data_IF_670452230359
#
_entry.id   IF_670452230359
#
_cell.length_a   1.000
_cell.length_b   1.000
_cell.length_c   1.000
_cell.angle_alpha   90.00
_cell.angle_beta   90.00
_cell.angle_gamma   90.00
#
_symmetry.space_group_name_H-M   'P 1'
#
loop_
_entity.id
_entity.type
_entity.pdbx_description
1 polymer ?
#
# COMPACT_ATOMS: atom_id res chain seq x y z
N UNK A 1 38.31 -34.26 29.34
CA UNK A 1 37.25 -34.63 28.17
C UNK A 1 36.86 -33.44 27.78
N UNK A 2 37.74 -32.85 26.48
CA UNK A 2 36.53 -31.27 26.25
C UNK A 2 36.37 -31.81 24.99
N UNK A 3 35.02 -31.67 24.31
CA UNK A 3 34.43 -31.35 22.80
C UNK A 3 33.88 -30.07 22.52
N UNK A 4 35.09 -29.89 21.68
CA UNK A 4 34.66 -28.52 21.24
C UNK A 4 33.82 -28.47 19.69
N UNK A 5 32.49 -28.02 19.43
CA UNK A 5 31.54 -28.35 18.60
C UNK A 5 31.33 -27.11 18.11
N UNK A 6 32.17 -27.18 16.90
CA UNK A 6 32.03 -25.60 15.95
C UNK A 6 30.94 -25.69 14.87
N UNK A 7 29.85 -25.00 15.60
CA UNK A 7 28.76 -25.29 14.13
C UNK A 7 28.75 -24.02 13.41
N UNK A 8 29.07 -23.42 12.71
CA UNK A 8 29.72 -22.39 11.04
C UNK A 8 27.96 -22.42 10.78
N UNK A 9 27.57 -20.77 11.10
CA UNK A 9 26.33 -20.80 10.34
C UNK A 9 26.96 -19.56 9.16
N UNK A 10 26.61 -20.21 7.59
CA UNK A 10 26.36 -19.72 6.88
C UNK A 10 25.40 -18.59 6.36
N UNK A 11 25.31 -17.40 6.84
CA UNK A 11 24.10 -16.72 5.67
C UNK A 11 24.62 -15.83 5.63
N UNK A 12 25.34 -15.53 4.22
CA UNK A 12 26.12 -13.91 4.28
C UNK A 12 24.48 -13.47 3.43
N UNK A 13 24.07 -12.60 4.33
CA UNK A 13 22.90 -11.58 3.85
C UNK A 13 23.18 -11.03 2.44
N UNK A 14 22.20 -11.37 1.11
CA UNK A 14 22.05 -10.50 0.37
C UNK A 14 20.68 -9.65 0.52
N UNK A 15 21.06 -8.60 1.39
CA UNK A 15 19.97 -7.47 1.75
C UNK A 15 20.70 -6.35 0.60
N UNK A 16 20.24 -6.66 -0.67
CA UNK A 16 20.00 -5.52 -1.80
C UNK A 16 19.55 -4.71 -1.03
N UNK A 17 20.02 -3.44 -0.34
CA UNK A 17 18.88 -2.13 -0.19
C UNK A 17 18.13 -1.51 -1.67
N UNK A 18 17.01 -1.82 -1.86
CA UNK A 18 15.72 -1.31 -2.45
C UNK A 18 16.50 0.23 -2.60
N UNK A 19 17.19 1.05 -3.31
CA UNK A 19 17.57 2.41 -2.67
C UNK A 19 16.10 3.31 -3.21
N UNK A 20 15.22 3.31 -2.13
CA UNK A 20 14.07 4.31 -1.78
C UNK A 20 14.51 5.37 -1.95
N UNK A 21 14.09 6.12 -3.07
CA UNK A 21 14.43 7.47 -3.16
C UNK A 21 13.91 8.34 -2.48
N UNK A 22 14.58 8.77 -1.79
CA UNK A 22 13.91 10.33 -0.51
C UNK A 22 14.01 11.74 -1.50
N UNK A 23 12.60 12.03 -1.72
CA UNK A 23 12.32 13.29 -2.41
C UNK A 23 12.38 14.26 -1.63
N UNK A 24 12.90 14.71 -1.61
CA UNK A 24 12.85 16.22 -0.55
C UNK A 24 11.12 16.91 0.17
N UNK A 25 11.28 16.80 1.33
CA UNK A 25 10.67 16.84 2.06
C UNK A 25 9.53 18.01 2.57
N UNK A 26 9.29 19.38 2.25
CA UNK A 26 8.08 20.32 2.56
C UNK A 26 7.14 20.61 1.51
N UNK A 27 6.35 19.84 1.31
CA UNK A 27 5.44 20.64 -0.09
C UNK A 27 4.09 19.46 -0.19
N UNK A 28 3.19 19.70 -0.59
CA UNK A 28 2.10 18.92 -0.49
C UNK A 28 2.16 17.15 -0.97
N UNK A 29 3.14 17.10 -1.70
CA UNK A 29 3.72 15.62 -1.76
C UNK A 29 3.63 14.95 -0.60
N UNK A 30 4.56 15.65 0.48
CA UNK A 30 4.45 14.85 1.93
C UNK A 30 3.77 14.65 2.17
N UNK A 31 2.32 15.58 2.32
CA UNK A 31 0.76 15.17 3.17
C UNK A 31 0.33 14.20 2.54
N UNK A 32 0.40 13.82 1.12
CA UNK A 32 -0.51 13.08 0.34
C UNK A 32 0.49 11.52 0.78
N UNK A 33 1.94 11.51 0.95
CA UNK A 33 2.63 10.23 1.45
C UNK A 33 2.25 9.74 3.28
N UNK A 34 1.89 10.77 3.93
CA UNK A 34 1.56 10.59 5.52
C UNK A 34 -0.55 9.74 5.17
N UNK A 35 -0.84 10.48 4.08
CA UNK A 35 -2.49 9.71 3.76
C UNK A 35 -2.18 8.78 3.65
N UNK A 36 -1.40 7.85 2.27
CA UNK A 36 -1.29 7.52 2.00
C UNK A 36 -1.06 5.92 3.05
N UNK A 37 0.33 6.48 4.11
CA UNK A 37 0.36 5.30 5.36
C UNK A 37 -0.74 5.37 5.85
N UNK A 38 -1.58 6.15 6.16
CA UNK A 38 -2.58 6.09 7.23
C UNK A 38 -3.58 5.27 6.58
N UNK A 39 -3.77 5.20 5.28
CA UNK A 39 -4.57 4.14 4.37
C UNK A 39 -3.96 2.90 4.38
N UNK A 40 -3.09 2.81 4.55
CA UNK A 40 -2.45 1.39 4.41
C UNK A 40 -2.25 0.74 5.60
N UNK A 41 -2.37 1.54 6.78
CA UNK A 41 -2.66 1.38 8.35
C UNK A 41 -3.85 0.77 8.85
N UNK A 42 -4.67 2.29 8.04
CA UNK A 42 -6.42 1.55 8.15
C UNK A 42 -6.84 0.27 7.51
N UNK A 43 -6.16 -0.22 6.81
CA UNK A 43 -6.58 -1.89 6.46
C UNK A 43 -6.00 -2.43 6.88
N UNK A 44 -4.77 -2.49 7.29
CA UNK A 44 -3.78 -3.25 8.05
C UNK A 44 -4.87 -3.49 9.66
N UNK A 45 -5.05 -2.70 10.74
CA UNK A 45 -6.00 -2.61 11.83
C UNK A 45 -7.16 -3.38 11.72
N UNK A 46 -7.85 -3.07 9.99
CA UNK A 46 -9.50 -3.94 9.67
C UNK A 46 -8.79 -5.25 9.31
N UNK A 47 -7.50 -5.61 8.78
CA UNK A 47 -7.18 -7.13 8.88
C UNK A 47 -6.70 -7.60 10.45
N UNK A 48 -6.15 -7.00 11.07
CA UNK A 48 -5.80 -7.57 12.31
C UNK A 48 -7.22 -8.01 12.95
N UNK A 49 -8.17 -7.32 12.72
CA UNK A 49 -9.37 -7.48 13.81
C UNK A 49 -10.66 -8.17 13.12
N UNK A 50 -10.00 -8.51 11.77
CA UNK A 50 -10.79 -9.79 10.96
C UNK A 50 -10.28 -10.75 10.34
N UNK A 51 -9.24 -11.56 10.93
CA UNK A 51 -8.28 -12.71 10.65
C UNK A 51 -8.09 -12.93 9.64
N UNK A 52 -6.92 -11.48 9.37
CA UNK A 52 -6.43 -11.07 8.32
C UNK A 52 -7.26 -10.91 7.50
N UNK A 53 -8.39 -10.87 6.68
CA UNK A 53 -9.17 -10.28 6.38
C UNK A 53 -9.30 -9.11 5.41
N UNK A 54 -9.52 -8.69 4.13
CA UNK A 54 -9.33 -7.08 3.82
C UNK A 54 -10.95 -7.19 3.12
N UNK A 55 -11.55 -5.85 3.59
CA UNK A 55 -13.07 -5.75 2.21
C UNK A 55 -12.58 -6.03 0.56
N UNK A 56 -13.85 -6.84 0.37
CA UNK A 56 -14.19 -7.05 -0.93
C UNK A 56 -14.39 -5.81 -1.58
N UNK A 57 -14.17 -6.35 -2.90
CA UNK A 57 -14.26 -5.72 -4.39
C UNK A 57 -15.39 -4.20 -4.14
N UNK A 58 -16.74 -5.05 -4.25
CA UNK A 58 -17.82 -4.86 -4.60
C UNK A 58 -18.45 -4.24 -2.97
N UNK A 59 -17.71 -4.42 -1.92
CA UNK A 59 -18.27 -3.96 -0.78
C UNK A 59 -17.78 -2.47 -0.83
N UNK A 60 -18.48 -1.04 -0.10
CA UNK A 60 -17.87 -0.02 0.16
C UNK A 60 -16.82 -0.04 1.73
N UNK A 61 -15.52 -0.17 0.76
CA UNK A 61 -14.34 -0.50 1.56
C UNK A 61 -14.33 0.95 2.62
N UNK A 62 -14.55 2.30 1.70
CA UNK A 62 -14.73 3.26 2.73
C UNK A 62 -15.97 3.58 4.36
N UNK A 63 -16.28 3.27 3.55
CA UNK A 63 -17.47 2.97 4.74
C UNK A 63 -17.40 1.81 5.68
N UNK A 64 -16.38 1.20 5.60
CA UNK A 64 -15.95 0.17 6.41
C UNK A 64 -15.16 0.35 7.02
N UNK A 65 -13.61 1.04 6.79
CA UNK A 65 -12.73 1.93 7.19
C UNK A 65 -13.01 3.18 7.95
N UNK A 66 -13.73 4.02 7.57
CA UNK A 66 -14.57 4.95 7.99
C UNK A 66 -15.69 5.20 9.67
N UNK A 67 -16.69 4.14 8.85
CA UNK A 67 -17.53 3.64 10.29
C UNK A 67 -17.73 2.98 11.14
N UNK A 68 -16.42 2.07 11.00
CA UNK A 68 -15.81 1.01 12.17
C UNK A 68 -14.49 2.08 12.77
N UNK A 69 -14.18 3.43 12.54
CA UNK A 69 -13.39 4.00 13.01
C UNK A 69 -11.92 3.78 12.30
N UNK A 70 -11.70 3.25 11.99
CA UNK A 70 -9.86 2.63 11.22
C UNK A 70 -9.70 3.84 10.12
N UNK A 71 -10.48 5.04 9.48
CA UNK A 71 -9.66 5.66 9.09
C UNK A 71 -10.71 6.51 9.40
N UNK A 72 -10.57 8.12 9.60
CA UNK A 72 -10.84 9.59 9.19
C UNK A 72 -11.32 9.94 7.84
N UNK A 73 -12.66 10.23 7.63
CA UNK A 73 -12.78 10.70 6.55
C UNK A 73 -12.28 11.94 5.61
N UNK A 74 -11.55 12.66 6.31
CA UNK A 74 -10.75 13.44 5.87
C UNK A 74 -9.29 12.95 5.00
N UNK A 75 -8.72 11.80 5.21
CA UNK A 75 -8.02 10.81 4.97
C UNK A 75 -8.02 10.75 3.38
N UNK A 76 -9.66 10.44 2.97
CA UNK A 76 -9.70 9.77 1.84
C UNK A 76 -9.65 10.60 0.80
N UNK A 77 -9.43 12.08 0.72
CA UNK A 77 -9.26 13.12 -0.13
C UNK A 77 -7.70 13.57 -0.25
N UNK A 78 -7.08 13.97 -1.20
CA UNK A 78 -5.64 14.17 -1.20
C UNK A 78 -5.95 15.45 -1.12
N UNK A 79 -5.05 16.49 -0.87
CA UNK A 79 -4.90 17.61 -0.45
C UNK A 79 -4.54 18.00 -1.98
N UNK A 80 -4.48 17.59 -3.25
CA UNK A 80 -4.08 17.95 -4.53
C UNK A 80 -5.13 18.00 -5.37
N UNK A 81 -6.38 16.99 -4.35
CA UNK A 81 -7.36 16.87 -5.78
C UNK A 81 -8.13 17.83 -5.72
N UNK A 82 -8.66 18.85 -6.81
CA UNK A 82 -9.69 20.04 -7.50
C UNK A 82 -11.15 19.52 -7.09
N UNK A 83 -11.41 18.20 -6.88
CA UNK A 83 -12.86 18.06 -6.49
C UNK A 83 -12.95 18.16 -5.21
N UNK A 84 -13.56 18.83 -4.48
CA UNK A 84 -13.68 18.73 -3.16
C UNK A 84 -14.89 17.52 -2.74
N UNK A 85 -14.60 16.52 -1.70
CA UNK A 85 -15.67 15.43 -1.23
C UNK A 85 -15.73 14.29 -1.56
N UNK A 86 -14.71 13.75 -3.03
CA UNK A 86 -14.58 12.58 -3.52
C UNK A 86 -13.19 12.16 -3.40
N UNK A 87 -13.53 10.74 -3.12
CA UNK A 87 -11.89 9.59 -2.95
C UNK A 87 -11.08 9.68 -3.80
N UNK A 88 -9.89 10.28 -3.40
CA UNK A 88 -8.81 10.16 -4.22
C UNK A 88 -7.86 9.15 -4.64
N UNK A 89 -8.16 8.09 -3.76
CA UNK A 89 -7.69 6.93 -3.63
C UNK A 89 -8.17 5.39 -4.87
N UNK A 90 -7.74 4.76 -4.92
CA UNK A 90 -8.49 3.54 -5.40
C UNK A 90 -7.84 2.64 -4.87
N UNK A 91 -8.73 1.51 -3.89
CA UNK A 91 -8.33 0.11 -3.38
C UNK A 91 -8.14 -1.20 -4.22
N UNK A 92 -6.90 -1.42 -4.03
CA UNK A 92 -7.05 -2.52 -5.10
C UNK A 92 -7.37 -3.93 -4.32
N UNK A 93 -8.53 -4.41 -4.86
CA UNK A 93 -9.38 -5.83 -4.10
C UNK A 93 -8.30 -6.77 -3.99
N UNK A 94 -8.44 -7.53 -2.45
CA UNK A 94 -7.71 -8.79 -1.91
C UNK A 94 -8.81 -9.70 -0.90
N UNK A 95 -8.58 -10.88 -0.93
CA UNK A 95 -9.19 -11.57 0.11
C UNK A 95 -8.17 -11.33 1.57
N UNK A 96 -7.10 -11.61 1.52
CA UNK A 96 -6.65 -10.60 2.84
C UNK A 96 -4.85 -10.59 2.55
N UNK A 97 -4.66 -9.93 3.85
CA UNK A 97 -3.31 -9.07 3.34
C UNK A 97 -2.33 -10.09 2.77
N UNK A 98 -1.30 -9.52 2.20
CA UNK A 98 -0.35 -10.64 1.44
C UNK A 98 1.13 -10.86 1.96
N UNK A 99 1.16 -11.88 2.22
CA UNK A 99 2.44 -12.75 3.77
C UNK A 99 4.03 -11.88 3.07
N UNK A 100 3.53 -11.66 1.50
CA UNK A 100 5.06 -11.23 0.80
C UNK A 100 5.02 -9.31 1.22
N UNK A 101 3.81 -8.99 1.11
CA UNK A 101 3.68 -7.70 1.40
C UNK A 101 4.31 -6.47 0.20
N UNK A 102 4.56 -7.32 -1.06
CA UNK A 102 5.07 -6.51 -1.76
C UNK A 102 3.67 -6.10 -3.19
N UNK A 103 2.82 -6.40 -2.45
CA UNK A 103 1.64 -6.53 -3.66
C UNK A 103 0.93 -5.00 -3.23
N UNK A 104 0.08 -4.42 -4.05
CA UNK A 104 -0.61 -2.92 -4.39
C UNK A 104 -1.94 -3.46 -3.15
N UNK A 105 -2.23 -2.30 -2.36
CA UNK A 105 -3.34 -2.09 -1.31
C UNK A 105 -4.07 -0.87 -2.31
N UNK A 106 -3.40 0.00 -1.86
CA UNK A 106 -4.36 0.74 -2.64
C UNK A 106 -3.22 2.25 -3.03
N UNK A 107 -3.60 2.76 -4.51
CA UNK A 107 -3.14 4.06 -4.84
C UNK A 107 -4.48 5.13 -5.36
N UNK A 108 -3.07 6.05 -5.21
CA UNK A 108 -3.92 7.78 -5.76
C UNK A 108 -4.25 7.70 -7.30
N UNK A 109 -5.22 8.09 -7.63
CA UNK A 109 -5.71 8.46 -8.67
C UNK A 109 -4.83 9.48 -9.42
N UNK A 110 -4.70 8.52 -10.46
CA UNK A 110 -3.50 9.48 -11.07
C UNK A 110 -4.09 10.78 -11.99
N UNK A 111 -2.51 11.63 -12.27
CA UNK A 111 -3.25 12.95 -12.77
C UNK A 111 -3.23 13.94 -11.54
N UNK A 112 -3.68 13.52 -10.15
CA UNK A 112 -3.49 14.31 -9.13
C UNK A 112 -2.20 15.05 -8.61
N UNK A 113 -1.44 14.44 -9.24
CA UNK A 113 -0.23 15.60 -9.13
C UNK A 113 0.47 15.90 -10.11
N UNK A 114 -0.14 16.05 -10.94
CA UNK A 114 0.38 16.92 -12.22
C UNK A 114 1.58 15.59 -12.57
N UNK A 115 2.59 16.21 -13.43
CA UNK A 115 3.89 15.63 -13.25
C UNK A 115 4.52 14.61 -12.30
N UNK A 116 4.74 15.07 -10.81
CA UNK A 116 5.00 14.45 -9.92
C UNK A 116 4.63 12.99 -9.46
N UNK A 117 4.27 12.14 -9.86
CA UNK A 117 3.96 10.73 -10.01
C UNK A 117 2.12 10.54 -9.14
N UNK A 118 2.68 9.21 -8.70
CA UNK A 118 1.12 8.56 -8.31
C UNK A 118 2.05 7.81 -7.08
N UNK A 119 1.25 8.14 -6.05
CA UNK A 119 1.34 7.74 -4.46
C UNK A 119 0.66 6.20 -4.82
N UNK A 120 1.48 5.05 -4.16
CA UNK A 120 1.34 3.59 -4.35
C UNK A 120 1.30 3.18 -2.39
N UNK A 121 0.09 2.69 -2.23
CA UNK A 121 1.17 1.60 -0.95
C UNK A 121 0.44 0.27 -1.10
N UNK A 122 1.62 -0.30 -0.21
CA UNK A 122 1.77 -1.63 -0.50
C UNK A 122 0.87 -2.75 0.84
N UNK A 123 0.70 -3.96 1.05
CA UNK A 123 0.27 -4.69 1.66
C UNK A 123 0.96 -4.64 3.29
N UNK A 124 2.77 -4.86 2.86
CA UNK A 124 3.14 -4.34 4.50
C UNK A 124 2.97 -3.11 4.65
N UNK A 125 1.98 -2.33 4.40
CA UNK A 125 1.95 -0.94 5.17
C UNK A 125 3.18 0.18 4.68
N UNK A 126 4.35 0.43 3.68
CA UNK A 126 4.96 1.07 2.86
C UNK A 126 4.03 1.81 2.63
N UNK A 127 4.74 3.19 1.80
CA UNK A 127 4.17 3.95 1.10
C UNK A 127 5.26 4.23 0.03
N UNK A 128 5.07 4.98 -1.15
CA UNK A 128 6.03 5.06 -2.08
C UNK A 128 5.58 5.96 -3.25
N UNK A 129 6.09 7.46 -3.75
CA UNK A 129 5.74 8.00 -5.22
C UNK A 129 6.52 7.16 -6.05
N UNK A 130 5.86 6.97 -7.06
CA UNK A 130 6.16 6.57 -8.31
C UNK A 130 6.29 7.57 -9.81
N UNK A 131 6.91 7.97 -10.31
CA UNK A 131 6.76 8.53 -11.79
C UNK A 131 5.98 7.93 -12.51
N UNK A 132 4.97 8.52 -13.06
CA UNK A 132 3.46 7.83 -13.53
C UNK A 132 3.24 6.62 -14.35
N UNK A 133 4.57 6.39 -15.26
CA UNK A 133 4.89 5.47 -16.53
C UNK A 133 5.33 3.88 -15.44
N UNK A 134 6.13 4.12 -14.51
CA UNK A 134 6.09 3.36 -13.63
C UNK A 134 5.24 2.58 -12.58
N UNK A 135 4.35 3.99 -11.98
CA UNK A 135 3.49 3.63 -11.17
C UNK A 135 2.60 2.55 -11.99
N UNK A 136 1.98 3.04 -13.18
CA UNK A 136 1.37 2.07 -14.12
C UNK A 136 1.86 0.71 -14.27
N UNK A 137 3.23 0.45 -14.71
CA UNK A 137 3.74 -0.57 -14.66
C UNK A 137 3.10 -1.58 -13.17
N UNK A 138 4.03 -1.04 -12.42
CA UNK A 138 3.73 -1.75 -11.06
C UNK A 138 2.12 -1.91 -10.30
N UNK A 139 1.68 -0.96 -10.76
CA UNK A 139 -0.11 -1.33 -10.50
C UNK A 139 -0.40 -1.93 -10.99
N UNK A 140 -0.20 -2.35 -12.57
CA UNK A 140 -0.86 -3.46 -13.82
C UNK A 140 0.03 -4.80 -13.14
N UNK A 141 1.11 -5.31 -12.44
CA UNK A 141 1.93 -6.15 -12.51
C UNK A 141 1.39 -6.90 -10.96
N UNK A 142 1.34 -5.89 -10.03
CA UNK A 142 1.14 -6.17 -8.77
C UNK A 142 -0.10 -6.51 -8.26
N UNK A 143 -1.12 -5.92 -8.91
CA UNK A 143 -2.58 -6.06 -8.62
C UNK A 143 -3.17 -7.26 -8.99
N UNK A 144 -2.80 -7.83 -10.28
CA UNK A 144 -2.99 -8.95 -11.18
C UNK A 144 -2.96 -10.52 -10.73
N UNK A 145 -1.73 -10.59 -9.56
CA UNK A 145 -1.39 -11.90 -9.20
C UNK A 145 -2.13 -12.04 -7.99
N UNK A 146 -3.58 -12.26 -8.27
CA UNK A 146 -4.52 -12.55 -6.85
C UNK A 146 -6.07 -12.73 -7.66
N UNK A 147 -6.52 -12.13 -8.81
CA UNK A 147 -7.39 -12.50 -9.42
C UNK A 147 -7.31 -13.56 -10.24
N UNK A 148 -7.26 -14.82 -9.92
CA UNK A 148 -7.69 -16.08 -9.99
C UNK A 148 -9.23 -15.90 -10.61
N UNK A 149 -9.47 -15.63 -12.03
CA UNK A 149 -10.58 -15.47 -12.21
C UNK A 149 -11.37 -16.84 -12.01
N UNK A 150 -12.53 -17.04 -11.13
CA UNK A 150 -13.52 -18.24 -10.84
C UNK A 150 -13.89 -18.75 -11.82
N UNK A 151 -13.21 -20.70 -11.34
CA UNK A 151 -13.81 -21.28 -12.35
C UNK A 151 -14.45 -21.19 -13.33
N UNK A 152 -15.06 -21.11 -14.92
CA UNK A 152 -16.13 -21.21 -15.20
C UNK A 152 -15.81 -22.71 -15.80
#
# INVERSE_FOLDING_TARGET
MASAVLVGLVLYGLMTPLQRRTYPSHGPVHKCGLQMRGLAYGFRLWADDHDGKLPVADDDWVGFLVDNGYLAREMLTSPNDPVKGRVSYVYVPAESLDPTGDRVLVYEVPGLHDEHGVHIAFHDGSGELYQAEEAARIIESLSREGWTRGSD
#
